data_IF_498633051517
#
_entry.id   IF_498633051517
#
_cell.length_a   1.000
_cell.length_b   1.000
_cell.length_c   1.000
_cell.angle_alpha   90.00
_cell.angle_beta   90.00
_cell.angle_gamma   90.00
#
_symmetry.space_group_name_H-M   'P 1'
#
loop_
_entity.id
_entity.type
_entity.pdbx_description
1 polymer ?
#
# COMPACT_ATOMS: atom_id res chain seq x y z
N UNK A 1 -35.32 13.07 1.73
CA UNK A 1 -35.09 11.54 1.69
C UNK A 1 -33.32 11.94 0.97
N UNK A 2 -33.39 13.07 -0.24
CA UNK A 2 -32.21 13.15 -0.56
C UNK A 2 -30.67 13.50 -0.13
N UNK A 3 -31.38 13.82 1.30
CA UNK A 3 -30.50 14.74 2.51
C UNK A 3 -29.36 14.16 3.16
N UNK A 4 -30.17 12.86 3.43
CA UNK A 4 -29.51 11.90 4.01
C UNK A 4 -28.31 10.95 3.05
N UNK A 5 -28.90 10.85 1.80
CA UNK A 5 -28.49 10.00 0.67
C UNK A 5 -26.56 10.81 0.46
N UNK A 6 -27.16 12.30 0.91
CA UNK A 6 -25.80 13.22 -0.13
C UNK A 6 -24.99 13.13 1.22
N UNK A 7 -25.83 13.44 2.63
CA UNK A 7 -24.65 12.92 3.89
C UNK A 7 -23.98 11.63 3.65
N UNK A 8 -24.37 10.97 3.78
CA UNK A 8 -23.86 9.53 3.98
C UNK A 8 -22.56 9.51 2.49
N UNK A 9 -22.97 9.91 1.58
CA UNK A 9 -21.98 10.08 0.57
C UNK A 9 -20.80 10.51 0.75
N UNK A 10 -20.61 11.68 1.41
CA UNK A 10 -19.87 12.71 2.13
C UNK A 10 -18.91 11.67 3.13
N UNK A 11 -19.97 11.16 4.14
CA UNK A 11 -19.24 10.18 4.91
C UNK A 11 -17.88 8.88 4.27
N UNK A 12 -18.64 8.52 3.25
CA UNK A 12 -17.96 7.26 2.44
C UNK A 12 -16.53 7.96 2.30
N UNK A 13 -16.96 9.36 1.40
CA UNK A 13 -15.64 10.06 0.59
C UNK A 13 -14.55 10.16 1.65
N UNK A 14 -15.02 10.92 2.97
CA UNK A 14 -14.18 11.09 3.64
C UNK A 14 -13.55 10.17 4.19
N UNK A 15 -13.90 8.93 4.91
CA UNK A 15 -13.64 7.76 4.85
C UNK A 15 -12.74 7.32 4.11
N UNK A 16 -12.97 6.85 2.01
CA UNK A 16 -12.15 6.71 1.68
C UNK A 16 -10.54 7.43 1.48
N UNK A 17 -10.56 8.74 2.05
CA UNK A 17 -9.21 9.53 1.48
C UNK A 17 -8.51 9.54 2.49
N UNK A 18 -9.18 9.26 3.87
CA UNK A 18 -8.19 8.63 5.16
C UNK A 18 -8.06 7.51 4.96
N UNK A 19 -8.51 6.50 4.61
CA UNK A 19 -8.15 5.04 4.74
C UNK A 19 -6.87 4.90 3.08
N UNK A 20 -6.71 6.14 2.04
CA UNK A 20 -6.25 5.67 1.35
C UNK A 20 -4.67 6.54 1.48
N UNK A 21 -4.88 7.80 2.39
CA UNK A 21 -3.93 8.45 2.83
C UNK A 21 -3.13 7.87 3.98
N UNK A 22 -3.65 6.90 4.80
CA UNK A 22 -3.13 5.98 5.65
C UNK A 22 -1.88 4.71 5.36
N UNK A 23 -2.85 4.59 3.87
CA UNK A 23 -2.29 3.23 2.98
C UNK A 23 -0.86 3.81 2.61
N UNK A 24 -0.90 5.20 2.12
CA UNK A 24 0.04 5.59 1.43
C UNK A 24 1.43 6.05 2.50
N UNK A 25 0.62 6.86 3.70
CA UNK A 25 1.80 6.83 4.73
C UNK A 25 2.41 5.67 5.30
N UNK A 26 1.95 4.28 5.11
CA UNK A 26 2.39 3.23 5.33
C UNK A 26 3.67 2.36 4.26
N UNK A 27 2.87 2.89 2.91
CA UNK A 27 4.02 2.91 1.93
C UNK A 27 5.09 3.49 2.14
N UNK A 28 5.43 4.62 2.24
CA UNK A 28 6.65 5.60 2.57
C UNK A 28 7.16 5.09 4.10
N UNK A 29 6.37 5.03 5.07
CA UNK A 29 7.33 4.55 6.18
C UNK A 29 8.06 3.33 5.65
N UNK A 30 7.75 2.07 5.10
CA UNK A 30 7.99 0.61 4.95
C UNK A 30 8.64 0.69 4.00
N UNK A 31 9.21 1.58 2.83
CA UNK A 31 10.04 1.93 1.52
C UNK A 31 11.27 2.44 2.37
N UNK A 32 11.00 3.49 3.46
CA UNK A 32 12.26 3.86 3.96
C UNK A 32 13.25 3.27 5.19
N UNK A 33 12.09 2.57 5.80
CA UNK A 33 12.91 1.85 6.74
C UNK A 33 13.78 0.49 6.07
N UNK A 34 12.73 -0.15 4.76
CA UNK A 34 14.00 -0.57 3.59
C UNK A 34 15.25 -0.37 3.49
N UNK A 35 14.94 1.14 3.00
CA UNK A 35 16.08 2.03 2.22
C UNK A 35 17.48 2.14 3.09
N UNK A 36 16.99 2.44 4.14
CA UNK A 36 17.68 3.26 5.35
C UNK A 36 18.12 1.21 6.19
N UNK A 37 18.07 0.21 5.83
CA UNK A 37 18.80 -0.66 6.38
C UNK A 37 19.78 -1.35 5.45
N UNK A 38 20.90 -1.51 5.92
CA UNK A 38 22.41 -1.63 5.46
C UNK A 38 23.14 -3.07 5.30
N UNK A 39 21.88 -4.20 6.45
CA UNK A 39 22.24 -5.24 6.27
C UNK A 39 21.84 -6.29 5.51
N UNK A 40 22.45 -7.60 5.44
CA UNK A 40 21.22 -8.69 4.93
C UNK A 40 20.70 -9.56 5.17
N UNK A 41 20.53 -10.40 4.78
CA UNK A 41 19.75 -11.84 5.41
C UNK A 41 18.66 -12.05 5.88
N UNK A 42 17.88 -12.61 6.72
CA UNK A 42 16.48 -12.53 6.82
C UNK A 42 15.89 -11.49 7.33
N UNK A 43 16.35 -10.31 7.96
CA UNK A 43 15.74 -9.56 8.51
C UNK A 43 15.78 -8.21 6.92
N UNK A 44 16.35 -8.37 5.88
CA UNK A 44 16.43 -7.71 4.72
C UNK A 44 14.73 -8.20 3.94
N UNK A 45 15.45 -9.59 4.23
CA UNK A 45 13.70 -10.30 3.55
C UNK A 45 12.21 -9.63 4.33
N UNK A 46 12.45 -9.47 5.49
CA UNK A 46 11.31 -9.54 5.85
C UNK A 46 10.95 -7.94 6.30
N UNK A 47 11.93 -7.01 5.72
CA UNK A 47 11.36 -5.47 5.57
C UNK A 47 10.99 -5.26 3.86
N UNK A 48 11.25 -6.04 3.19
CA UNK A 48 11.25 -6.59 1.89
C UNK A 48 9.57 -6.81 1.83
N UNK A 49 9.05 -7.89 2.73
CA UNK A 49 8.02 -8.40 2.50
C UNK A 49 6.86 -7.12 3.39
N UNK A 50 7.37 -6.78 4.40
CA UNK A 50 6.40 -5.77 4.63
C UNK A 50 6.05 -4.23 4.07
N UNK A 51 7.18 -4.13 3.03
CA UNK A 51 7.00 -3.03 2.16
C UNK A 51 5.73 -3.67 1.25
N UNK A 52 5.88 -5.05 0.43
CA UNK A 52 5.12 -5.72 -0.52
C UNK A 52 3.70 -5.52 0.44
N UNK A 53 3.63 -5.86 1.53
CA UNK A 53 2.10 -5.74 1.89
C UNK A 53 1.72 -4.56 2.00
N UNK A 54 2.45 -3.65 2.24
CA UNK A 54 1.93 -1.93 2.64
C UNK A 54 1.38 -1.12 1.28
N UNK A 55 2.47 -2.28 0.30
CA UNK A 55 1.98 -1.32 -1.27
C UNK A 55 1.03 -2.17 -1.75
N UNK A 56 0.64 -3.83 -1.45
CA UNK A 56 -0.64 -4.05 -1.61
C UNK A 56 -1.50 -3.49 -0.92
N UNK A 57 -1.63 -3.24 -0.27
CA UNK A 57 -2.93 -2.56 0.61
C UNK A 57 -3.59 -1.10 -0.07
N UNK A 58 -1.94 -0.57 -0.40
CA UNK A 58 -2.39 0.63 -1.20
C UNK A 58 -3.09 0.57 -2.66
N UNK A 59 -2.28 -0.12 -3.03
CA UNK A 59 -3.03 -0.53 -4.89
C UNK A 59 -4.42 -0.95 -4.07
N UNK A 60 -4.46 -1.60 -3.29
CA UNK A 60 -6.27 -2.30 -3.22
C UNK A 60 -7.44 -0.82 -2.82
N UNK A 61 -6.80 0.02 -1.70
CA UNK A 61 -7.22 1.05 -2.12
C UNK A 61 -7.41 2.45 -3.12
N UNK A 62 -6.33 2.36 -3.76
CA UNK A 62 -5.64 3.18 -4.73
C UNK A 62 -7.48 2.47 -6.11
N UNK A 63 -7.49 1.11 -6.23
CA UNK A 63 -8.74 0.73 -6.62
C UNK A 63 -10.22 1.12 -6.71
N UNK A 64 -10.22 0.79 -4.74
CA UNK A 64 -11.79 1.02 -4.49
C UNK A 64 -11.91 2.36 -4.28
N UNK A 65 -10.89 3.33 -4.69
CA UNK A 65 -10.87 4.77 -4.94
C UNK A 65 -11.34 5.17 -6.36
N UNK A 66 -11.02 3.89 -7.35
CA UNK A 66 -11.16 4.55 -8.78
C UNK A 66 -9.75 4.59 -9.45
N UNK A 67 -8.58 4.30 -8.90
CA UNK A 67 -7.18 4.54 -9.46
C UNK A 67 -6.94 3.30 -10.04
N UNK A 68 -7.10 3.00 -11.44
CA UNK A 68 -6.63 1.65 -11.44
C UNK A 68 -5.22 1.44 -12.24
N UNK A 69 -4.45 2.54 -12.50
CA UNK A 69 -3.30 2.42 -13.17
C UNK A 69 -2.29 2.94 -12.03
N UNK A 70 -1.25 1.99 -11.80
CA UNK A 70 -0.19 1.72 -10.87
C UNK A 70 0.82 2.36 -10.87
N UNK A 71 0.82 2.51 -12.08
CA UNK A 71 2.35 2.97 -12.76
C UNK A 71 2.95 4.61 -12.33
N UNK A 72 2.09 5.01 -11.93
CA UNK A 72 2.43 6.28 -11.56
C UNK A 72 2.77 6.77 -9.80
N UNK A 73 1.56 5.66 -9.29
CA UNK A 73 2.26 5.17 -7.69
C UNK A 73 3.87 4.39 -7.52
N UNK A 74 3.67 3.43 -8.85
CA UNK A 74 5.09 2.78 -8.68
C UNK A 74 6.52 4.27 -8.54
N UNK A 75 6.42 4.70 -9.45
CA UNK A 75 7.18 5.88 -10.00
C UNK A 75 6.90 6.92 -8.90
N UNK A 76 5.96 7.28 -8.10
CA UNK A 76 5.88 8.47 -7.24
C UNK A 76 6.78 7.92 -5.51
N UNK A 77 6.58 6.72 -5.43
CA UNK A 77 6.96 5.97 -4.13
C UNK A 77 8.50 5.06 -4.66
N UNK A 78 8.91 5.39 -5.89
CA UNK A 78 10.27 4.71 -6.30
C UNK A 78 10.12 3.48 -5.47
N UNK A 79 9.20 2.80 -6.21
CA UNK A 79 9.12 1.23 -5.43
C UNK A 79 10.07 0.29 -6.11
N UNK A 80 11.17 -0.02 -4.82
CA UNK A 80 12.22 -1.26 -5.83
C UNK A 80 11.29 -2.38 -6.64
N UNK A 81 12.37 -2.68 -7.64
CA UNK A 81 11.76 -3.95 -8.02
C UNK A 81 11.34 -5.29 -6.83
N UNK A 82 12.58 -5.29 -5.93
CA UNK A 82 12.51 -6.47 -5.27
C UNK A 82 11.21 -6.48 -4.43
N UNK A 83 10.33 -5.36 -3.77
CA UNK A 83 9.27 -4.95 -3.48
C UNK A 83 7.95 -5.64 -4.39
N UNK A 84 8.19 -5.06 -5.88
CA UNK A 84 6.85 -5.10 -6.69
C UNK A 84 7.22 -6.67 -7.30
N UNK A 85 8.45 -7.39 -7.03
CA UNK A 85 7.96 -8.80 -7.12
C UNK A 85 7.05 -9.92 -6.08
N UNK A 86 6.92 -8.83 -5.04
CA UNK A 86 6.33 -9.34 -3.73
C UNK A 86 4.96 -9.67 -3.80
N UNK A 87 4.61 -8.25 -4.13
CA UNK A 87 3.63 -7.74 -4.00
C UNK A 87 2.39 -8.58 -3.98
N UNK A 88 1.20 -8.99 -3.15
CA UNK A 88 0.39 -10.03 -3.53
C UNK A 88 0.67 -11.21 -3.03
N UNK A 89 2.19 -11.73 -2.85
CA UNK A 89 2.99 -13.00 -2.48
C UNK A 89 2.42 -13.14 -0.59
N UNK A 90 1.90 -14.18 -0.43
CA UNK A 90 1.92 -14.84 1.00
C UNK A 90 3.27 -15.46 1.70
N UNK A 91 3.25 -15.72 2.68
CA UNK A 91 4.07 -17.19 2.51
C UNK A 91 3.55 -18.26 2.84
N UNK A 92 4.86 -19.22 1.96
CA UNK A 92 4.44 -20.54 1.40
C UNK A 92 3.62 -21.10 2.65
N UNK A 93 2.78 -21.96 2.65
CA UNK A 93 2.21 -22.72 3.73
C UNK A 93 3.18 -23.34 4.44
N UNK A 94 3.10 -23.95 5.98
CA UNK A 94 3.89 -24.45 6.46
C UNK A 94 4.28 -26.02 5.73
N UNK A 95 5.53 -26.70 5.28
CA UNK A 95 5.73 -28.09 5.27
C UNK A 95 5.63 -29.30 5.96
#
# INVERSE_FOLDING_TARGET
MEAVDTALAHEIIAEQASSLGRAGRAVAASLAALGAFTGDGPQRAALVQAAADAVFGYFVQRELCGFRRHDDAIRDYAIPREVLVRVGATAPPPR
#
